data_IF_347436349359
#
_entry.id   IF_347436349359
#
_cell.length_a   1.000
_cell.length_b   1.000
_cell.length_c   1.000
_cell.angle_alpha   90.00
_cell.angle_beta   90.00
_cell.angle_gamma   90.00
#
_symmetry.space_group_name_H-M   'P 1'
#
loop_
_entity.id
_entity.type
_entity.pdbx_description
1 polymer ?
#
# COMPACT_ATOMS: atom_id res chain seq x y z
N UNK A 1 31.58 52.07 -12.19
CA UNK A 1 31.72 50.65 -11.70
C UNK A 1 31.23 50.18 -10.42
N UNK A 2 29.87 48.97 -10.30
CA UNK A 2 29.24 48.72 -9.09
C UNK A 2 30.61 47.99 -8.48
N UNK A 3 30.59 47.61 -7.21
CA UNK A 3 31.09 46.86 -6.53
C UNK A 3 30.67 45.31 -6.58
N UNK A 4 31.82 44.59 -7.17
CA UNK A 4 31.17 42.94 -7.30
C UNK A 4 30.50 42.20 -6.24
N UNK A 5 31.19 42.86 -5.24
CA UNK A 5 30.09 42.46 -3.84
C UNK A 5 28.99 42.97 -3.46
N UNK A 6 28.67 44.07 -4.23
CA UNK A 6 27.10 44.41 -3.82
C UNK A 6 26.28 43.30 -4.93
N UNK A 7 26.60 43.32 -6.24
CA UNK A 7 26.10 42.75 -7.25
C UNK A 7 25.50 40.81 -6.54
N UNK A 8 26.75 40.30 -5.76
CA UNK A 8 26.60 38.87 -5.12
C UNK A 8 25.73 39.08 -4.24
N UNK A 9 25.17 40.12 -2.84
CA UNK A 9 24.71 40.22 -1.94
C UNK A 9 22.72 40.45 -2.73
N UNK A 10 22.59 41.20 -4.37
CA UNK A 10 21.72 41.18 -4.80
C UNK A 10 21.40 39.93 -5.42
N UNK A 11 22.27 39.40 -6.10
CA UNK A 11 21.99 38.20 -6.49
C UNK A 11 21.57 36.61 -5.31
N UNK A 12 22.50 36.68 -4.46
CA UNK A 12 21.89 35.99 -3.18
C UNK A 12 20.50 36.03 -2.71
N UNK A 13 20.12 37.82 -2.46
CA UNK A 13 19.16 37.83 -1.85
C UNK A 13 17.97 37.37 -3.00
N UNK A 14 18.39 37.53 -3.91
CA UNK A 14 17.22 37.54 -5.02
C UNK A 14 16.94 35.32 -5.26
N UNK A 15 18.22 34.90 -4.67
CA UNK A 15 18.31 33.72 -4.54
C UNK A 15 17.20 33.27 -3.28
N UNK A 16 17.30 33.79 -2.34
CA UNK A 16 16.67 33.63 -0.71
C UNK A 16 15.11 33.59 -1.15
N UNK A 17 14.87 34.97 -2.38
CA UNK A 17 13.40 34.96 -2.03
C UNK A 17 12.95 34.03 -3.03
N UNK A 18 13.28 33.90 -4.20
CA UNK A 18 13.08 32.65 -4.72
C UNK A 18 12.87 31.12 -4.22
N UNK A 19 13.80 30.97 -3.27
CA UNK A 19 13.66 29.99 -2.29
C UNK A 19 12.54 29.82 -1.28
N UNK A 20 12.28 31.34 -1.16
CA UNK A 20 10.50 31.32 -0.19
C UNK A 20 9.51 31.39 -0.95
N UNK A 21 9.77 32.12 -2.33
CA UNK A 21 8.31 31.77 -2.99
C UNK A 21 8.24 30.64 -3.81
N UNK A 22 9.25 29.54 -4.47
CA UNK A 22 9.01 28.54 -4.83
C UNK A 22 7.95 27.70 -3.87
N UNK A 23 6.87 27.20 -4.39
CA UNK A 23 5.69 26.28 -3.29
C UNK A 23 6.42 25.35 -2.95
N UNK A 24 6.60 25.08 -2.23
CA UNK A 24 6.83 23.67 -1.67
C UNK A 24 6.15 22.80 -2.23
N UNK A 25 5.95 22.08 -3.34
CA UNK A 25 5.38 21.20 -3.90
C UNK A 25 4.89 19.74 -3.11
N UNK A 26 3.63 20.06 -2.33
CA UNK A 26 3.56 18.84 -1.28
C UNK A 26 3.05 17.76 -2.16
N UNK A 27 4.03 16.13 -2.36
CA UNK A 27 4.16 15.22 -3.11
C UNK A 27 2.91 14.65 -2.56
N UNK A 28 1.85 14.58 -2.73
CA UNK A 28 0.59 13.71 -2.95
C UNK A 28 0.82 12.22 -3.46
N UNK A 29 1.07 11.18 -2.57
CA UNK A 29 1.45 9.88 -3.47
C UNK A 29 0.24 9.78 -4.43
N UNK A 30 0.76 9.41 -5.62
CA UNK A 30 -0.11 9.08 -6.42
C UNK A 30 -0.93 7.63 -6.23
N UNK A 31 -2.19 8.00 -5.96
CA UNK A 31 -3.51 6.99 -5.83
C UNK A 31 -3.21 6.03 -6.33
N UNK A 32 -2.66 6.37 -7.57
CA UNK A 32 -2.31 4.71 -8.73
C UNK A 32 -1.97 3.84 -7.98
N UNK A 33 -0.74 4.74 -7.45
CA UNK A 33 0.61 4.13 -7.71
C UNK A 33 0.22 2.97 -6.23
N UNK A 34 -0.28 3.70 -5.52
CA UNK A 34 -1.01 2.86 -3.60
C UNK A 34 -1.69 1.54 -3.86
N UNK A 35 -2.71 1.87 -5.10
CA UNK A 35 -3.20 0.67 -5.81
C UNK A 35 -2.56 -0.44 -6.14
N UNK A 36 -1.72 -0.26 -7.33
CA UNK A 36 -0.78 -1.13 -7.84
C UNK A 36 0.38 -1.86 -6.83
N UNK A 37 0.60 -1.00 -5.59
CA UNK A 37 1.56 -1.56 -4.90
C UNK A 37 1.11 -2.76 -3.78
N UNK A 38 -0.72 -1.97 -3.55
CA UNK A 38 -1.38 -3.13 -2.72
C UNK A 38 -1.64 -4.71 -3.51
N UNK A 39 -2.01 -4.45 -4.17
CA UNK A 39 -2.56 -5.69 -5.22
C UNK A 39 -1.85 -6.22 -5.88
N UNK A 40 -0.49 -5.85 -5.87
CA UNK A 40 1.35 -6.55 -6.55
C UNK A 40 1.47 -7.13 -4.64
N UNK A 41 1.62 -6.72 -4.01
CA UNK A 41 1.66 -7.02 -2.74
C UNK A 41 0.97 -8.07 -2.26
N UNK A 42 -0.26 -8.23 -2.27
CA UNK A 42 -1.26 -9.29 -1.67
C UNK A 42 -1.13 -10.51 -2.60
N UNK A 43 -0.82 -10.32 -4.20
CA UNK A 43 -0.69 -10.80 -5.47
C UNK A 43 0.47 -12.12 -5.26
N UNK A 44 1.84 -11.54 -4.49
CA UNK A 44 3.27 -11.67 -4.00
C UNK A 44 2.99 -13.06 -2.74
N UNK A 45 2.07 -12.40 -2.27
CA UNK A 45 2.54 -13.48 -1.05
C UNK A 45 1.58 -14.59 -0.85
N UNK A 46 0.12 -14.34 -1.64
CA UNK A 46 -0.48 -15.15 -1.87
C UNK A 46 0.20 -16.11 -2.47
N UNK A 47 0.92 -16.44 -3.42
CA UNK A 47 2.17 -17.13 -4.15
C UNK A 47 3.21 -17.78 -2.97
N UNK A 48 3.09 -17.03 -2.14
CA UNK A 48 4.00 -17.65 -0.95
C UNK A 48 3.96 -18.52 0.27
N UNK A 49 2.11 -18.19 0.15
CA UNK A 49 1.57 -19.27 1.24
C UNK A 49 2.38 -20.89 1.83
N UNK A 50 2.39 -21.26 2.75
CA UNK A 50 2.94 -22.89 3.18
C UNK A 50 1.70 -23.37 4.28
N UNK A 51 1.39 -24.41 3.59
CA UNK A 51 1.62 -25.08 2.64
C UNK A 51 1.25 -23.97 1.24
N UNK A 52 1.67 -24.92 0.18
CA UNK A 52 1.28 -24.29 -0.96
C UNK A 52 -0.15 -24.07 -1.90
N UNK A 53 -0.59 -23.20 -1.91
CA UNK A 53 -2.14 -23.20 -2.62
C UNK A 53 -2.34 -23.52 -3.92
N UNK A 54 -3.43 -24.99 -3.73
CA UNK A 54 -3.83 -25.09 -5.01
C UNK A 54 -4.94 -24.54 -5.84
N UNK A 55 -5.65 -23.51 -5.31
CA UNK A 55 -6.63 -22.97 -5.71
C UNK A 55 -6.79 -21.11 -5.66
N UNK A 56 -5.98 -20.88 -5.26
CA UNK A 56 -5.73 -19.52 -5.21
C UNK A 56 -5.80 -18.57 -5.53
N UNK A 57 -6.63 -17.64 -5.75
CA UNK A 57 -7.30 -16.63 -6.51
C UNK A 57 -6.28 -15.33 -7.01
N UNK A 58 -6.35 -15.25 -8.21
CA UNK A 58 -5.69 -13.76 -8.19
C UNK A 58 -6.46 -12.80 -7.92
N UNK A 59 -6.16 -11.78 -7.15
CA UNK A 59 -6.71 -10.26 -6.09
C UNK A 59 -6.72 -9.29 -7.63
N UNK A 60 -7.29 -8.38 -7.98
CA UNK A 60 -7.34 -6.95 -8.52
C UNK A 60 -7.90 -6.02 -7.61
N UNK A 61 -8.08 -4.97 -8.36
CA UNK A 61 -8.68 -3.83 -7.32
C UNK A 61 -10.13 -3.46 -7.55
N UNK A 62 -10.37 -3.20 -6.82
CA UNK A 62 -12.36 -2.91 -6.53
C UNK A 62 -12.49 -1.58 -6.18
N UNK A 63 -13.04 -0.43 -7.30
CA UNK A 63 -12.95 0.93 -7.14
C UNK A 63 -14.36 0.87 -5.85
N UNK A 64 -15.36 0.14 -6.00
CA UNK A 64 -16.83 0.18 -4.83
C UNK A 64 -16.08 -0.43 -4.07
N UNK A 65 -14.86 -1.44 -3.92
CA UNK A 65 -14.59 -1.78 -2.21
C UNK A 65 -13.81 -0.69 -1.42
N UNK A 66 -12.40 0.11 -2.08
CA UNK A 66 -11.88 1.40 -1.89
C UNK A 66 -13.21 2.13 -1.41
N UNK A 67 -14.15 2.74 -2.41
CA UNK A 67 -14.91 3.79 -1.70
C UNK A 67 -16.02 2.80 0.02
N UNK A 68 -16.03 2.08 0.03
CA UNK A 68 -16.37 1.26 1.51
C UNK A 68 -15.17 1.52 1.97
N UNK A 69 -14.16 0.99 2.02
CA UNK A 69 -13.10 1.54 2.78
C UNK A 69 -12.91 2.38 2.93
N UNK A 70 -12.93 3.41 2.33
CA UNK A 70 -12.80 4.86 2.58
C UNK A 70 -13.93 5.29 3.72
N UNK A 71 -14.91 5.06 3.93
CA UNK A 71 -15.98 5.21 4.30
C UNK A 71 -16.23 4.96 5.89
N UNK A 72 -15.75 2.91 6.14
CA UNK A 72 -15.34 2.85 7.26
C UNK A 72 -14.22 3.13 8.03
N UNK A 73 -13.16 3.89 7.33
CA UNK A 73 -11.79 4.47 8.43
C UNK A 73 -12.16 5.85 8.79
N UNK A 74 -13.30 6.26 8.68
CA UNK A 74 -13.63 7.35 9.08
C UNK A 74 -13.77 7.72 10.33
N UNK A 75 -14.26 6.38 11.09
CA UNK A 75 -14.91 6.32 12.35
C UNK A 75 -13.31 5.93 13.11
N UNK A 76 -12.15 5.71 12.47
CA UNK A 76 -11.38 5.56 13.19
C UNK A 76 -11.19 4.04 14.60
N UNK A 77 -12.40 3.41 14.50
CA UNK A 77 -12.66 2.64 14.77
C UNK A 77 -12.28 0.66 14.18
N UNK A 78 -11.26 0.27 14.39
CA UNK A 78 -10.95 -1.15 13.62
C UNK A 78 -12.16 -2.31 14.20
N UNK A 79 -12.60 -1.98 15.32
CA UNK A 79 -13.63 -3.40 15.66
C UNK A 79 -15.22 -3.26 16.33
N UNK A 80 -15.41 -2.15 15.34
CA UNK A 80 -16.82 -1.95 15.27
C UNK A 80 -17.62 -1.70 13.70
N UNK A 81 -16.61 -2.63 12.41
CA UNK A 81 -17.09 -2.48 11.42
C UNK A 81 -18.18 -3.65 10.87
N UNK A 82 -19.12 -3.25 11.27
CA UNK A 82 -20.28 -4.12 10.16
C UNK A 82 -19.67 -4.45 9.16
N UNK A 83 -19.24 -5.60 8.53
CA UNK A 83 -18.77 -5.56 7.17
C UNK A 83 -20.06 -6.20 6.20
N UNK A 84 -20.86 -6.37 6.86
CA UNK A 84 -22.50 -6.49 5.46
C UNK A 84 -22.73 -5.23 5.39
N UNK A 85 -22.94 -5.07 4.03
CA UNK A 85 -23.02 -4.51 3.19
C UNK A 85 -23.69 -4.75 1.48
N UNK A 86 -25.01 -4.11 1.65
CA UNK A 86 -26.03 -4.76 0.64
C UNK A 86 -26.10 -6.38 0.32
N UNK A 87 -26.56 -6.51 1.77
CA UNK A 87 -26.45 -8.31 1.63
C UNK A 87 -25.18 -9.32 1.71
N UNK A 88 -24.11 -8.49 1.46
CA UNK A 88 -22.72 -9.01 1.04
C UNK A 88 -21.83 -8.96 2.54
N UNK A 89 -21.47 -9.98 3.03
CA UNK A 89 -20.28 -10.04 4.38
C UNK A 89 -18.88 -9.77 3.50
N UNK A 90 -18.28 -8.40 3.55
CA UNK A 90 -16.78 -8.47 3.00
C UNK A 90 -15.93 -9.02 4.17
N UNK A 91 -14.87 -10.02 3.89
CA UNK A 91 -13.25 -9.72 4.26
C UNK A 91 -12.51 -8.56 4.57
N UNK A 92 -11.82 -8.60 5.67
CA UNK A 92 -11.39 -7.47 5.99
C UNK A 92 -9.86 -7.04 6.34
N UNK A 93 -8.89 -6.31 6.28
CA UNK A 93 -7.59 -6.81 7.38
C UNK A 93 -7.35 -5.22 7.87
N UNK A 94 -6.91 -4.87 8.58
CA UNK A 94 -6.72 -3.71 8.64
C UNK A 94 -5.38 -3.59 10.10
N UNK A 95 -4.49 -2.46 10.48
CA UNK A 95 -4.08 -2.12 11.14
C UNK A 95 -3.84 -0.30 11.63
N UNK A 96 -3.83 -0.13 12.86
CA UNK A 96 -3.83 1.67 13.65
C UNK A 96 -1.82 1.10 13.91
N UNK A 97 -1.52 2.68 12.85
CA UNK A 97 0.10 2.56 12.85
C UNK A 97 -0.17 3.61 13.91
N UNK A 98 0.27 3.57 14.91
CA UNK A 98 0.64 5.06 15.90
C UNK A 98 1.81 5.57 15.84
N UNK A 99 1.95 7.03 15.86
CA UNK A 99 2.92 7.48 16.05
C UNK A 99 3.71 8.29 14.85
N UNK A 100 2.67 8.51 13.78
CA UNK A 100 2.89 8.57 12.69
C UNK A 100 1.94 10.10 11.67
N UNK A 101 2.42 11.20 11.38
CA UNK A 101 2.00 11.90 10.80
C UNK A 101 1.58 12.34 9.64
N UNK A 102 2.04 11.08 8.45
CA UNK A 102 2.11 10.53 7.22
C UNK A 102 2.33 9.49 6.77
N UNK A 103 1.16 8.43 6.10
CA UNK A 103 1.52 7.28 5.33
C UNK A 103 2.31 7.93 4.17
N UNK A 104 3.76 6.87 4.01
CA UNK A 104 4.91 6.72 2.51
C UNK A 104 4.27 4.97 2.08
N UNK A 105 4.56 4.88 0.80
CA UNK A 105 4.50 3.70 0.38
C UNK A 105 5.29 2.67 1.27
N UNK A 106 6.14 2.59 2.21
CA UNK A 106 6.49 1.79 2.82
C UNK A 106 5.33 1.14 3.44
N UNK A 107 5.20 2.64 4.57
CA UNK A 107 3.45 2.30 5.45
C UNK A 107 2.54 1.08 4.70
N UNK A 108 2.38 1.59 3.64
CA UNK A 108 1.26 0.50 2.62
C UNK A 108 1.75 -1.32 3.13
N UNK A 109 3.20 -0.87 2.46
CA UNK A 109 3.76 -2.59 2.10
C UNK A 109 3.90 -3.23 3.69
N UNK A 110 4.48 -2.35 4.53
CA UNK A 110 4.78 -3.15 5.76
C UNK A 110 3.39 -3.29 6.57
N UNK A 111 2.06 -2.69 6.08
CA UNK A 111 1.14 -2.88 6.50
C UNK A 111 0.59 -4.53 5.86
N UNK A 112 0.53 -5.09 4.79
CA UNK A 112 0.40 -6.18 4.08
C UNK A 112 1.38 -7.21 4.68
N UNK A 113 2.64 -6.83 4.47
CA UNK A 113 3.76 -7.80 5.34
C UNK A 113 3.23 -8.03 6.36
N UNK A 114 3.29 -7.11 7.47
CA UNK A 114 2.74 -7.97 8.64
C UNK A 114 1.23 -8.63 9.12
N UNK A 115 0.41 -7.86 7.92
CA UNK A 115 -0.63 -8.91 7.89
C UNK A 115 -0.39 -9.76 7.73
N UNK A 116 0.56 -10.71 6.83
CA UNK A 116 0.74 -11.82 6.15
C UNK A 116 1.83 -12.64 7.56
N UNK A 117 2.57 -12.03 7.77
CA UNK A 117 3.60 -12.44 8.88
C UNK A 117 2.70 -12.76 10.40
N UNK A 118 1.33 -12.54 10.56
CA UNK A 118 0.57 -13.13 11.49
C UNK A 118 0.53 -14.36 11.41
N UNK A 119 0.51 -15.13 10.35
CA UNK A 119 0.43 -16.70 9.60
C UNK A 119 1.42 -17.04 10.61
N UNK A 120 2.54 -16.74 11.05
CA UNK A 120 3.50 -17.34 11.99
C UNK A 120 2.61 -17.83 13.35
N UNK A 121 1.44 -17.65 13.28
CA UNK A 121 0.70 -18.08 14.63
C UNK A 121 -0.59 -18.84 14.35
N UNK A 122 -0.77 -18.97 12.75
CA UNK A 122 -2.12 -19.58 12.63
C UNK A 122 -1.01 -21.00 12.58
N UNK A 123 -2.52 -22.22 12.60
CA UNK A 123 -2.20 -23.52 12.48
C UNK A 123 -3.07 -23.96 11.32
N UNK A 124 -2.49 -24.17 9.75
CA UNK A 124 -3.07 -24.77 8.31
C UNK A 124 -4.03 -26.02 9.02
N UNK A 125 -3.22 -27.02 10.08
CA UNK A 125 -3.64 -28.61 10.33
C UNK A 125 -5.03 -28.27 11.36
N UNK A 126 -5.06 -27.29 12.34
CA UNK A 126 -6.10 -27.32 13.04
C UNK A 126 -7.04 -26.36 12.94
N UNK A 127 -6.55 -25.44 11.85
CA UNK A 127 -7.65 -24.12 11.60
C UNK A 127 -7.67 -23.32 12.46
N UNK A 128 -7.01 -23.05 13.39
CA UNK A 128 -6.70 -22.25 14.16
C UNK A 128 -5.88 -20.58 14.33
N UNK A 129 -6.09 -19.87 14.50
CA UNK A 129 -5.37 -18.65 15.33
C UNK A 129 -4.23 -19.15 16.50
N UNK A 130 -3.06 -19.18 16.75
CA UNK A 130 -2.72 -19.11 18.35
C UNK A 130 -3.53 -17.70 19.23
N UNK A 131 -3.54 -18.37 20.21
CA UNK A 131 -4.22 -17.67 21.55
C UNK A 131 -3.51 -15.96 21.63
N UNK A 132 -4.24 -14.70 22.50
CA UNK A 132 -4.21 -13.84 22.40
C UNK A 132 -2.90 -13.38 23.41
N UNK A 133 -2.06 -12.62 23.12
CA UNK A 133 -2.26 -11.47 22.53
C UNK A 133 -1.89 -11.14 20.92
N UNK A 134 -1.74 -13.20 20.26
CA UNK A 134 -1.20 -12.89 19.13
C UNK A 134 -2.49 -13.44 17.96
N UNK A 135 -3.25 -12.61 17.42
CA UNK A 135 -3.75 -12.40 16.31
C UNK A 135 -3.68 -12.70 14.97
N UNK A 136 -4.03 -13.59 14.19
CA UNK A 136 -3.70 -14.15 12.90
C UNK A 136 -4.65 -14.06 11.98
N UNK A 137 -6.26 -13.29 12.11
CA UNK A 137 -7.14 -13.48 11.32
C UNK A 137 -7.31 -12.50 9.80
N UNK A 138 -6.12 -11.65 10.32
CA UNK A 138 -5.32 -10.60 8.80
C UNK A 138 -4.83 -11.38 7.97
N UNK A 139 -3.94 -12.45 8.37
CA UNK A 139 -3.21 -13.87 7.46
C UNK A 139 -4.40 -14.58 6.67
N UNK A 140 -5.51 -15.22 7.66
CA UNK A 140 -6.32 -15.68 6.47
C UNK A 140 -7.20 -14.90 5.88
N UNK A 141 -7.22 -14.07 6.29
CA UNK A 141 -8.06 -13.00 5.05
C UNK A 141 -7.19 -12.65 4.03
N UNK A 142 -5.49 -12.40 4.03
CA UNK A 142 -4.59 -12.23 3.03
C UNK A 142 -4.97 -13.62 2.06
N UNK A 143 -4.60 -14.28 2.75
CA UNK A 143 -4.64 -15.64 2.55
C UNK A 143 -5.99 -16.59 2.15
N UNK A 144 -6.92 -15.88 1.90
CA UNK A 144 -8.16 -16.27 1.39
C UNK A 144 -8.45 -16.77 -0.15
N UNK A 145 -7.81 -18.07 -0.05
CA UNK A 145 -8.25 -18.12 -2.14
C UNK A 145 -9.28 -17.89 -2.95
N UNK A 146 -10.49 -17.28 -1.90
CA UNK A 146 -11.79 -17.23 -2.86
C UNK A 146 -12.27 -15.71 -2.93
N UNK A 147 -11.17 -14.91 -2.06
CA UNK A 147 -11.03 -13.61 -2.73
C UNK A 147 -10.46 -12.84 -3.92
N UNK A 148 -10.96 -12.74 -4.52
CA UNK A 148 -10.88 -11.72 -5.98
C UNK A 148 -10.37 -10.57 -6.36
N UNK A 149 -11.12 -9.40 -5.22
CA UNK A 149 -10.84 -8.46 -5.45
C UNK A 149 -10.64 -7.63 -4.38
N UNK A 150 -9.97 -6.52 -4.00
CA UNK A 150 -9.68 -5.57 -2.47
C UNK A 150 -9.79 -4.62 -2.66
N UNK A 151 -10.17 -3.58 -1.96
CA UNK A 151 -10.35 -2.20 -2.23
C UNK A 151 -9.75 -1.73 -0.54
N UNK A 152 -8.91 -0.48 -0.76
CA UNK A 152 -8.15 -0.07 0.71
C UNK A 152 -8.06 1.22 0.66
N UNK A 153 -7.96 1.26 1.91
CA UNK A 153 -8.29 3.33 2.59
C UNK A 153 -7.87 3.40 3.66
N UNK A 154 -7.36 4.76 3.78
CA UNK A 154 -6.55 5.27 5.11
C UNK A 154 -7.56 6.41 5.41
N UNK A 155 -6.97 6.66 6.92
CA UNK A 155 -7.69 7.43 7.46
C UNK A 155 -6.63 7.78 8.40
N UNK A 156 -6.35 9.37 8.82
CA UNK A 156 -5.53 9.73 10.23
C UNK A 156 -6.62 10.25 11.64
N UNK A 157 -5.97 9.38 12.66
CA UNK A 157 -6.51 8.64 13.85
C UNK A 157 -6.10 9.56 14.83
N UNK A 158 -7.07 10.33 16.04
CA UNK A 158 -6.70 10.65 17.07
C UNK A 158 -6.85 9.73 18.15
N UNK A 159 -5.94 9.29 18.83
CA UNK A 159 -6.05 7.32 19.21
C UNK A 159 -6.07 7.87 21.13
N UNK A 160 -7.18 7.84 21.67
CA UNK A 160 -6.91 8.01 22.81
C UNK A 160 -6.73 6.29 23.84
N UNK A 161 -5.97 6.63 24.83
CA UNK A 161 -5.50 5.52 25.72
C UNK A 161 -6.27 5.74 26.69
N UNK A 162 -6.29 4.55 27.84
CA UNK A 162 -6.89 4.63 29.06
C UNK A 162 -6.75 5.47 29.88
N UNK A 163 -5.79 5.87 29.89
CA UNK A 163 -5.11 7.45 30.56
C UNK A 163 -5.40 8.81 30.07
N UNK A 164 -6.47 8.59 28.99
CA UNK A 164 -6.99 9.95 28.20
C UNK A 164 -5.65 10.91 27.20
N UNK A 165 -4.28 10.54 27.42
CA UNK A 165 -3.45 10.71 26.47
C UNK A 165 -3.93 10.60 25.35
N UNK A 166 -3.80 11.68 24.33
CA UNK A 166 -4.25 11.59 22.62
C UNK A 166 -2.56 10.76 22.19
N UNK A 167 -2.69 10.23 21.03
CA UNK A 167 -1.78 9.95 19.96
C UNK A 167 -2.31 9.90 18.31
N UNK A 168 -1.41 10.52 17.94
CA UNK A 168 -1.44 10.56 16.35
C UNK A 168 -1.61 9.55 15.51
N UNK A 169 -2.38 8.80 15.06
CA UNK A 169 -1.91 7.51 13.95
C UNK A 169 -2.53 7.76 12.58
N UNK A 170 -1.84 6.46 12.06
CA UNK A 170 -3.31 6.30 10.67
C UNK A 170 -3.90 4.81 10.97
N UNK A 171 -5.05 4.80 10.33
CA UNK A 171 -5.34 3.56 10.59
C UNK A 171 -5.87 3.21 8.86
N UNK A 172 -5.03 1.62 8.48
CA UNK A 172 -5.17 1.51 7.24
C UNK A 172 -5.93 0.19 6.90
N UNK A 173 -7.28 0.59 6.11
CA UNK A 173 -7.82 -1.01 5.86
C UNK A 173 -8.16 -1.31 4.54
N UNK A 174 -7.99 -2.47 4.02
CA UNK A 174 -8.09 -3.30 3.46
C UNK A 174 -9.31 -4.39 3.46
N UNK A 175 -10.42 -3.88 2.31
CA UNK A 175 -11.74 -4.97 2.09
C UNK A 175 -11.72 -5.74 1.21
N UNK A 176 -12.48 -6.83 1.36
CA UNK A 176 -12.21 -8.18 0.14
C UNK A 176 -13.68 -8.69 -0.29
N UNK A 177 -13.29 -8.96 -1.59
CA UNK A 177 -14.49 -9.78 -1.93
C UNK A 177 -14.78 -11.16 -1.54
N UNK A 178 -15.40 -11.59 -0.75
CA UNK A 178 -15.99 -12.84 -0.18
C UNK A 178 -14.63 -11.90 1.42
N UNK A 179 -15.31 -12.65 2.51
CA UNK A 179 -15.06 -12.57 3.88
C UNK A 179 -14.35 -14.02 3.86
N UNK A 180 -13.87 -14.20 5.13
CA UNK A 180 -13.18 -15.60 5.60
C UNK A 180 -14.85 -16.00 6.09
N UNK A 181 -15.07 -17.49 6.51
CA UNK A 181 -16.04 -18.08 7.11
C UNK A 181 -15.87 -19.11 8.29
N UNK A 182 -15.14 -19.64 8.35
CA UNK A 182 -14.37 -20.36 9.35
C UNK A 182 -13.93 -21.48 8.63
N UNK A 183 -14.14 -21.55 7.70
CA UNK A 183 -12.92 -22.85 6.50
C UNK A 183 -11.60 -22.79 6.61
N UNK A 184 -10.81 -23.26 6.00
CA UNK A 184 -9.36 -23.06 5.83
C UNK A 184 -9.51 -22.12 4.37
N UNK A 185 -8.08 -21.20 4.52
CA UNK A 185 -7.99 -20.47 3.92
C UNK A 185 -8.20 -20.42 2.71
N UNK A 186 -7.66 -21.59 2.29
CA UNK A 186 -7.03 -22.53 0.67
C UNK A 186 -6.83 -23.82 0.57
N UNK A 187 -7.19 -24.51 -0.21
CA UNK A 187 -7.15 -25.98 -0.69
C UNK A 187 -5.79 -25.99 -0.50
N UNK A 188 -4.59 -27.19 0.07
CA UNK A 188 -3.25 -27.19 0.15
C UNK A 188 -2.84 -28.35 -1.27
N UNK A 189 -1.87 -27.57 -1.75
CA UNK A 189 -1.66 -28.50 -3.15
C UNK A 189 -0.74 -27.95 -3.89
N UNK A 190 -0.07 -28.65 -5.45
CA UNK A 190 0.71 -27.66 -6.47
C UNK A 190 -0.21 -26.32 -6.59
N UNK A 191 0.27 -25.24 -7.31
CA UNK A 191 -0.39 -23.93 -7.39
C UNK A 191 -0.68 -24.56 -8.85
N UNK A 192 -2.30 -23.92 -8.57
CA UNK A 192 -3.06 -24.01 -9.65
C UNK A 192 -3.83 -25.59 -10.07
N UNK A 193 -3.56 -26.37 -9.33
CA UNK A 193 -3.56 -27.88 -9.68
C UNK A 193 -5.55 -27.73 -9.33
N UNK A 194 -6.16 -26.99 -8.35
CA UNK A 194 -7.77 -26.57 -8.05
C UNK A 194 -8.21 -25.83 -8.67
N UNK A 195 -7.74 -24.86 -9.35
CA UNK A 195 -8.30 -23.25 -10.09
C UNK A 195 -9.86 -23.75 -10.20
N UNK A 196 -11.03 -22.82 -9.62
CA UNK A 196 -12.14 -22.86 -10.01
C UNK A 196 -12.16 -22.19 -11.51
N UNK A 197 -13.73 -22.78 -11.40
CA UNK A 197 -14.28 -22.56 -13.18
C UNK A 197 -14.28 -21.11 -12.98
N UNK A 198 -14.49 -20.22 -12.32
CA UNK A 198 -14.65 -18.82 -12.92
C UNK A 198 -13.10 -17.91 -12.69
N UNK A 199 -11.89 -18.92 -12.27
CA UNK A 199 -10.79 -18.59 -12.57
C UNK A 199 -10.06 -19.53 -13.27
N UNK A 200 -9.95 -19.82 -14.67
CA UNK A 200 -9.85 -21.38 -14.38
C UNK A 200 -8.12 -21.18 -15.29
N UNK A 201 -7.61 -19.72 -15.41
CA UNK A 201 -6.39 -20.38 -16.19
C UNK A 201 -5.21 -20.16 -14.73
N UNK A 202 -3.65 -20.17 -14.76
CA UNK A 202 -2.75 -20.26 -14.24
C UNK A 202 -2.11 -19.23 -14.11
N UNK A 203 -1.74 -18.61 -13.55
CA UNK A 203 -0.94 -16.88 -13.82
C UNK A 203 0.22 -17.35 -11.98
N UNK A 204 1.35 -17.40 -13.01
CA UNK A 204 2.44 -18.15 -11.81
C UNK A 204 2.14 -18.67 -9.85
N UNK A 205 1.40 -19.88 -10.45
CA UNK A 205 0.68 -20.25 -9.10
C UNK A 205 -0.87 -19.83 -8.53
N UNK A 206 -1.04 -18.27 -9.30
CA UNK A 206 -2.65 -18.26 -8.83
C UNK A 206 -3.59 -18.51 -10.17
N UNK A 207 -4.82 -18.40 -9.43
CA UNK A 207 -5.81 -19.16 -10.56
C UNK A 207 -6.64 -17.63 -10.59
N UNK A 208 -6.40 -17.50 -12.21
CA UNK A 208 -6.66 -16.32 -12.97
C UNK A 208 -8.10 -16.33 -13.59
N UNK A 209 -8.91 -15.40 -13.91
CA UNK A 209 -10.14 -15.03 -14.79
C UNK A 209 -9.74 -14.99 -16.39
N UNK A 210 -8.36 -14.71 -16.70
CA UNK A 210 -7.89 -14.69 -18.34
C UNK A 210 -6.93 -14.63 -18.32
N UNK A 211 -6.23 -15.18 -19.03
CA UNK A 211 -4.67 -15.68 -19.95
C UNK A 211 -4.09 -14.25 -19.35
N UNK A 212 -2.61 -14.79 -19.38
CA UNK A 212 -1.57 -13.34 -19.24
C UNK A 212 -1.29 -12.71 -20.35
N UNK A 213 -1.86 -13.11 -21.40
CA UNK A 213 -1.77 -12.80 -23.06
C UNK A 213 -3.04 -11.69 -23.10
N UNK A 214 -4.19 -12.36 -22.47
CA UNK A 214 -5.15 -11.46 -23.04
C UNK A 214 -4.89 -9.99 -21.65
N UNK A 215 -4.62 -10.09 -21.00
CA UNK A 215 -4.19 -8.16 -20.24
C UNK A 215 -3.64 -7.23 -20.71
N UNK A 216 -4.38 -5.85 -20.80
CA UNK A 216 -3.35 -4.89 -20.78
C UNK A 216 -2.29 -5.19 -20.42
N UNK A 217 -1.08 -4.90 -21.06
CA UNK A 217 0.25 -5.20 -20.74
C UNK A 217 0.40 -4.04 -19.56
N UNK A 218 0.16 -4.46 -18.45
CA UNK A 218 0.95 -3.69 -17.38
C UNK A 218 2.25 -3.29 -17.49
N UNK A 219 2.94 -1.71 -17.93
CA UNK A 219 3.97 -1.52 -18.36
C UNK A 219 4.48 -1.76 -17.19
N UNK A 220 5.53 -2.52 -17.27
CA UNK A 220 6.38 -2.43 -15.76
C UNK A 220 7.09 -1.31 -15.49
N UNK A 221 6.41 -1.00 -14.11
CA UNK A 221 6.68 0.00 -13.59
C UNK A 221 7.90 -0.27 -13.19
N UNK A 222 8.97 0.56 -14.08
CA UNK A 222 10.33 0.27 -13.21
C UNK A 222 10.34 0.87 -11.76
N UNK A 223 11.22 -0.45 -11.47
CA UNK A 223 11.32 -0.40 -9.83
C UNK A 223 12.87 0.68 -9.90
N UNK A 224 13.27 0.93 -10.84
CA UNK A 224 14.89 1.79 -11.06
C UNK A 224 13.98 3.30 -11.61
N UNK A 225 12.33 4.16 -11.52
CA UNK A 225 12.88 5.23 -10.61
C UNK A 225 13.31 5.92 -9.43
N UNK A 226 14.44 5.71 -8.93
CA UNK A 226 15.03 6.53 -8.36
C UNK A 226 14.33 7.87 -7.86
N UNK A 227 13.02 8.39 -7.02
CA UNK A 227 12.76 9.19 -7.04
C UNK A 227 13.91 10.14 -6.24
N UNK A 228 15.18 10.27 -7.39
CA UNK A 228 15.49 11.55 -7.71
C UNK A 228 15.30 12.25 -8.80
N UNK A 229 14.37 13.10 -8.81
CA UNK A 229 14.02 14.13 -9.97
C UNK A 229 14.84 15.29 -9.62
N UNK A 230 16.25 15.45 -9.52
CA UNK A 230 16.68 16.40 -9.10
C UNK A 230 16.09 17.70 -10.33
N UNK A 231 15.31 18.68 -9.39
CA UNK A 231 14.43 19.78 -10.25
C UNK A 231 15.30 19.97 -11.63
N UNK A 232 15.34 19.99 -12.47
CA UNK A 232 16.27 20.78 -13.81
C UNK A 232 16.78 21.88 -13.34
N UNK A 233 15.66 22.69 -12.83
CA UNK A 233 16.25 23.76 -12.44
C UNK A 233 17.51 24.11 -11.16
N UNK A 234 17.62 23.23 -10.95
CA UNK A 234 18.72 23.27 -9.67
C UNK A 234 20.09 22.93 -11.18
N UNK A 235 20.00 21.54 -11.59
CA UNK A 235 21.36 21.70 -12.79
C UNK A 235 21.59 22.79 -13.26
N UNK A 236 20.24 24.22 -13.91
CA UNK A 236 20.62 24.75 -14.50
C UNK A 236 21.39 26.23 -13.95
N UNK A 237 20.95 25.89 -12.55
CA UNK A 237 21.05 27.15 -11.78
C UNK A 237 22.26 27.08 -10.95
N UNK A 238 23.36 25.43 -10.77
CA UNK A 238 24.45 25.01 -10.65
C UNK A 238 25.29 25.25 -11.68
N UNK A 239 24.79 24.73 -12.87
CA UNK A 239 25.78 25.38 -14.34
C UNK A 239 26.19 26.92 -14.16
N UNK A 240 24.35 27.66 -14.22
CA UNK A 240 25.47 29.14 -14.30
C UNK A 240 26.28 29.25 -13.06
N UNK A 241 26.08 29.28 -11.69
CA UNK A 241 26.80 29.73 -11.05
C UNK A 241 28.63 28.95 -11.62
N UNK A 242 28.46 27.75 -11.93
CA UNK A 242 30.12 27.30 -12.13
C UNK A 242 30.50 28.00 -14.03
N UNK A 243 29.06 28.26 -14.37
CA UNK A 243 29.75 29.12 -15.72
C UNK A 243 30.13 30.58 -14.70
N UNK A 244 29.60 31.75 -14.67
CA UNK A 244 29.69 32.80 -13.70
C UNK A 244 31.11 32.65 -12.80
N UNK A 245 32.00 31.63 -12.05
CA UNK A 245 32.73 31.60 -11.48
C UNK A 245 33.80 30.56 -12.72
N UNK A 246 34.13 30.14 -13.45
CA UNK A 246 34.69 29.71 -14.65
C UNK A 246 34.88 30.52 -15.44
N UNK A 247 34.68 31.80 -15.68
CA UNK A 247 35.40 33.12 -16.11
C UNK A 247 35.77 34.10 -15.09
N UNK A 248 36.18 33.56 -14.02
CA UNK A 248 36.99 34.39 -12.97
C UNK A 248 38.18 33.97 -12.45
N UNK A 249 38.87 32.92 -13.29
CA UNK A 249 40.33 33.09 -14.02
C UNK A 249 40.59 33.31 -15.35
#
# INVERSE_FOLDING_TARGET
MIPFWVVMKFLIFSIFVIFKLAPAESYSIDDHLIKTILVRAHNQLRREVQPQASNMKEISWSTSLQLLADYKVKDCKSSSLSLDYNGLTYGYASRLIKDITEPSITTFLTSVEEWFDSGQYYNMYDNECGYTPRVCENYVQVAWANSSQIGCAYNYCTIRNYESNEYYGVLILCLYYSAMDGDLPYISGDGCSHCPESAPYCNQGLCASATATDRPSDTPYSSNASVYKYNAWYLLVLLMIMYMFGKLY
#
